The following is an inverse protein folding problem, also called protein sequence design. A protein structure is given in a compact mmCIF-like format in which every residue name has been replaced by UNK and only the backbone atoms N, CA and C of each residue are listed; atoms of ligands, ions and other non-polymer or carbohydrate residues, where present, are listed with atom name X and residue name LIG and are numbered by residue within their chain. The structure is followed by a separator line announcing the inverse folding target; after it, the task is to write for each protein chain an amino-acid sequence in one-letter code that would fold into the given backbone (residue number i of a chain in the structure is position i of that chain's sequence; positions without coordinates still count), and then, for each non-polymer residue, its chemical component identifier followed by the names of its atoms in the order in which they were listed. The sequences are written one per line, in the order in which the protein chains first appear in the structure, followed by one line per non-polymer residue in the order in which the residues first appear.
data_IF_563696795891
#
_entry.id   IF_563696795891
#
_cell.length_a   1.000
_cell.length_b   1.000
_cell.length_c   1.000
_cell.angle_alpha   90.00
_cell.angle_beta   90.00
_cell.angle_gamma   90.00
#
_symmetry.space_group_name_H-M   'P 1'
#
loop_
_entity.id
_entity.type
_entity.pdbx_description
1 polymer ?
#
# COMPACT_ATOMS: atom_id res chain seq x y z
N UNK A 1 28.29 -0.96 -5.66
CA UNK A 1 26.94 -1.12 -6.35
C UNK A 1 25.95 -1.99 -5.74
N UNK A 2 24.98 -1.10 -4.83
CA UNK A 2 24.16 -1.99 -4.26
C UNK A 2 23.18 -2.29 -5.29
N UNK A 3 22.55 -3.63 -5.56
CA UNK A 3 21.65 -3.92 -6.01
C UNK A 3 20.43 -3.22 -5.47
N UNK A 4 19.88 -2.28 -6.98
CA UNK A 4 18.64 -1.90 -6.75
C UNK A 4 17.57 -3.35 -6.30
N UNK A 5 17.16 -3.39 -5.18
CA UNK A 5 15.97 -4.60 -5.15
C UNK A 5 14.64 -4.24 -6.06
N UNK A 6 14.76 -4.25 -7.03
CA UNK A 6 13.46 -4.19 -7.50
C UNK A 6 12.79 -4.97 -6.85
N UNK A 7 11.59 -4.80 -6.20
CA UNK A 7 11.02 -5.09 -4.91
C UNK A 7 9.48 -5.30 -5.59
N UNK A 8 9.23 -6.27 -6.46
CA UNK A 8 7.89 -7.04 -7.05
C UNK A 8 6.84 -5.95 -6.17
N UNK A 9 5.85 -5.91 -6.95
CA UNK A 9 4.34 -5.89 -6.59
C UNK A 9 3.56 -6.66 -5.61
N UNK A 10 3.15 -6.64 -4.27
CA UNK A 10 2.87 -8.00 -3.58
C UNK A 10 1.38 -7.56 -3.41
N UNK A 11 0.64 -8.72 -2.86
CA UNK A 11 -0.16 -8.34 -2.36
C UNK A 11 -0.84 -8.82 -0.48
N UNK A 12 -1.48 -7.79 0.27
CA UNK A 12 -1.92 -7.84 1.85
C UNK A 12 -2.77 -8.12 1.77
N UNK A 13 -3.81 -8.52 3.20
CA UNK A 13 -5.13 -8.38 3.43
C UNK A 13 -5.32 -8.17 4.30
N UNK A 14 -6.02 -6.74 4.08
CA UNK A 14 -6.27 -6.14 5.68
C UNK A 14 -7.92 -6.19 6.11
N UNK A 15 -8.14 -6.22 7.70
CA UNK A 15 -9.83 -5.89 7.74
C UNK A 15 -10.18 -4.64 7.58
N UNK A 16 -10.92 -4.25 7.08
CA UNK A 16 -11.80 -3.05 6.74
C UNK A 16 -13.41 -3.14 7.41
N UNK A 17 -13.98 -2.85 8.37
CA UNK A 17 -15.01 -2.41 8.83
C UNK A 17 -15.40 -4.45 9.11
N UNK A 18 -16.77 -5.05 8.91
CA UNK A 18 -16.63 -5.92 8.98
C UNK A 18 -16.45 -7.18 7.85
N UNK A 19 -15.42 -6.26 6.52
CA UNK A 19 -15.21 -6.96 5.36
C UNK A 19 -13.37 -7.35 5.47
N UNK A 20 -12.71 -8.36 4.63
CA UNK A 20 -11.57 -8.32 4.41
C UNK A 20 -11.34 -7.62 3.12
N UNK A 21 -10.25 -7.19 2.49
CA UNK A 21 -9.92 -6.36 1.72
C UNK A 21 -8.41 -6.65 0.99
N UNK A 22 -8.21 -7.39 0.00
CA UNK A 22 -6.76 -7.47 -0.64
C UNK A 22 -6.93 -6.00 -1.31
N UNK A 23 -5.44 -5.72 -0.78
CA UNK A 23 -4.29 -4.56 -1.44
C UNK A 23 -3.78 -5.34 -2.14
N UNK A 24 -2.72 -4.70 -3.34
CA UNK A 24 -1.88 -4.49 -4.31
C UNK A 24 -0.61 -3.10 -3.44
N UNK A 25 0.34 -3.55 -2.93
CA UNK A 25 1.53 -2.96 -2.46
C UNK A 25 2.66 -2.61 -4.00
N UNK A 26 2.56 -1.78 -4.47
CA UNK A 26 3.61 -1.68 -5.39
C UNK A 26 4.75 -0.51 -4.65
N UNK A 27 5.85 -1.15 -4.06
CA UNK A 27 7.27 -0.84 -3.76
C UNK A 27 7.50 0.89 -4.77
N UNK A 28 8.26 1.65 -4.20
CA UNK A 28 8.39 2.58 -5.73
C UNK A 28 10.09 3.43 -5.12
N UNK A 29 11.04 3.76 -6.03
CA UNK A 29 12.30 4.25 -5.81
C UNK A 29 12.29 4.97 -4.89
N UNK A 30 11.50 6.27 -4.96
CA UNK A 30 11.51 7.41 -3.29
C UNK A 30 11.07 6.97 -2.14
N UNK A 31 11.23 5.79 -1.85
CA UNK A 31 11.34 5.36 -0.56
C UNK A 31 9.76 5.00 0.00
N UNK A 32 8.53 5.27 -0.60
CA UNK A 32 7.50 4.78 -0.29
C UNK A 32 6.61 3.23 -0.97
N UNK A 33 5.64 3.42 -1.01
CA UNK A 33 4.64 2.10 -0.96
C UNK A 33 3.59 2.73 -1.36
N UNK A 34 3.11 2.51 -2.84
CA UNK A 34 1.55 2.77 -2.96
C UNK A 34 0.60 1.76 -2.99
N UNK A 35 -0.24 2.23 -2.50
CA UNK A 35 -1.70 1.61 -2.03
C UNK A 35 -2.65 1.52 -3.33
N UNK A 36 -2.86 -0.11 -3.78
CA UNK A 36 -3.68 -0.32 -5.32
C UNK A 36 -4.51 -0.81 -4.73
N UNK A 37 -6.00 -0.93 -5.37
CA UNK A 37 -7.07 -1.46 -4.94
C UNK A 37 -7.67 -1.00 -6.25
N UNK A 38 -8.05 -2.32 -6.83
CA UNK A 38 -8.62 -2.63 -8.35
C UNK A 38 -8.10 -1.64 -9.41
N UNK A 39 -6.82 -2.07 -9.36
CA UNK A 39 -6.00 -1.27 -9.92
C UNK A 39 -5.82 0.47 -10.03
N UNK A 40 -6.97 1.02 -9.10
CA UNK A 40 -6.01 2.51 -9.34
C UNK A 40 -5.55 2.81 -7.81
N UNK A 41 -4.51 3.79 -7.84
CA UNK A 41 -3.91 4.47 -6.58
C UNK A 41 -5.05 4.90 -5.59
N UNK A 42 -4.82 4.13 -4.15
CA UNK A 42 -5.68 4.76 -3.14
C UNK A 42 -5.02 5.81 -2.26
N UNK A 43 -3.44 5.61 -2.18
CA UNK A 43 -2.77 6.67 -1.97
C UNK A 43 -1.48 6.16 -1.92
N UNK A 44 -0.71 6.28 -1.37
CA UNK A 44 0.77 5.67 -0.55
C UNK A 44 1.41 6.26 0.73
N UNK A 45 1.57 5.33 1.56
CA UNK A 45 2.11 5.06 2.75
C UNK A 45 3.80 4.71 2.74
N UNK A 46 5.02 5.60 3.53
CA UNK A 46 5.84 5.32 3.81
C UNK A 46 6.00 5.11 5.45
N UNK A 47 7.49 4.61 5.80
CA UNK A 47 7.75 4.29 6.99
C UNK A 47 8.77 5.27 7.78
N UNK A 48 8.59 6.59 8.38
CA UNK A 48 9.42 7.41 8.92
C UNK A 48 10.49 6.98 9.92
N UNK A 49 10.73 5.85 10.25
CA UNK A 49 11.61 5.14 11.13
C UNK A 49 11.02 5.05 12.44
N UNK A 50 10.11 5.57 13.19
CA UNK A 50 8.75 4.89 14.21
C UNK A 50 7.83 4.63 13.55
N UNK A 51 7.25 5.18 13.01
CA UNK A 51 5.77 4.71 12.38
C UNK A 51 5.36 4.99 10.99
N UNK A 52 4.43 4.30 10.76
CA UNK A 52 3.34 4.32 9.29
C UNK A 52 2.95 5.17 9.21
N UNK A 53 3.02 6.43 7.58
CA UNK A 53 2.58 7.49 7.47
C UNK A 53 1.71 7.39 6.21
N UNK A 54 0.84 8.18 6.03
CA UNK A 54 0.49 8.58 4.74
C UNK A 54 1.09 9.79 4.08
N UNK A 55 1.50 9.71 3.28
CA UNK A 55 2.50 10.24 1.46
C UNK A 55 1.28 11.38 1.60
N UNK A 56 1.61 12.37 1.15
CA UNK A 56 0.57 13.70 0.92
C UNK A 56 0.47 13.25 -0.72
N UNK A 57 -0.92 13.62 -1.18
CA UNK A 57 -1.42 13.29 -2.19
C UNK A 57 -0.79 14.23 -3.25
N UNK A 58 -0.02 15.08 -3.22
CA UNK A 58 0.40 15.87 -3.85
C UNK A 58 2.12 15.70 -4.37
N UNK A 59 2.49 14.20 -3.38
CA UNK A 59 4.24 14.15 -3.16
C UNK A 59 3.93 12.54 -4.01
N UNK A 60 2.61 12.15 -4.31
CA UNK A 60 2.06 10.85 -4.86
C UNK A 60 1.98 10.72 -6.38
N UNK A 61 3.39 10.37 -6.92
CA UNK A 61 3.72 10.01 -8.77
C UNK A 61 2.96 9.00 -8.70
N UNK A 62 1.71 9.06 -9.45
CA UNK A 62 0.45 8.06 -10.20
C UNK A 62 1.20 7.20 -11.15
N UNK A 63 2.22 8.01 -11.98
CA UNK A 63 2.58 6.97 -13.41
C UNK A 63 1.89 6.73 -14.20
N UNK A 64 2.07 5.15 -14.65
CA UNK A 64 0.95 4.31 -15.56
C UNK A 64 -0.77 4.35 -14.78
N UNK A 65 -0.37 4.44 -13.66
CA UNK A 65 -2.00 4.11 -12.87
C UNK A 65 -3.03 5.48 -12.23
N UNK A 66 -4.41 5.61 -12.74
CA UNK A 66 -5.13 6.40 -12.20
C UNK A 66 -5.33 6.26 -10.57
N UNK A 67 -5.78 7.35 -10.41
CA UNK A 67 -6.08 6.89 -8.71
C UNK A 67 -7.48 6.70 -8.86
N UNK A 68 -7.94 5.75 -7.37
CA UNK A 68 -8.71 5.17 -7.22
C UNK A 68 -10.22 6.18 -6.96
N UNK A 69 -11.23 6.06 -7.73
CA UNK A 69 -12.29 6.49 -7.32
C UNK A 69 -13.32 5.95 -6.84
N UNK A 70 -13.84 5.65 -6.30
CA UNK A 70 -14.98 4.83 -5.74
C UNK A 70 -16.15 4.61 -6.68
N UNK A 71 -16.76 3.28 -7.21
CA UNK A 71 -17.72 3.49 -8.75
C UNK A 71 -19.35 3.79 -7.26
N UNK A 72 -19.87 4.32 -7.09
CA UNK A 72 -21.26 4.62 -6.69
C UNK A 72 -22.28 3.11 -7.19
N UNK A 73 -21.78 2.34 -7.99
CA UNK A 73 -22.78 1.15 -8.12
C UNK A 73 -22.23 -0.20 -8.27
N UNK A 74 -20.92 -0.11 -7.96
CA UNK A 74 -20.35 -1.36 -7.56
C UNK A 74 -20.12 -2.47 -6.11
N UNK A 75 -19.25 -3.37 -5.91
CA UNK A 75 -18.87 -3.67 -5.02
C UNK A 75 -17.72 -3.63 -4.08
N UNK A 76 -17.52 -2.59 -5.12
CA UNK A 76 -16.19 -1.50 -4.47
C UNK A 76 -16.50 -0.79 -3.08
N UNK A 77 -15.25 -0.68 -2.51
CA UNK A 77 -15.42 -0.17 -0.84
C UNK A 77 -14.65 1.24 -1.34
N UNK A 78 -15.27 2.14 -0.32
CA UNK A 78 -14.77 3.53 -0.89
C UNK A 78 -13.79 3.24 0.80
N UNK A 79 -12.34 2.77 0.72
CA UNK A 79 -11.35 2.90 1.25
C UNK A 79 -10.86 3.80 1.89
N UNK A 80 -10.84 5.00 2.86
CA UNK A 80 -10.08 5.87 3.49
C UNK A 80 -8.92 5.73 4.24
N UNK A 81 -7.65 5.99 3.99
CA UNK A 81 -6.38 5.56 4.53
C UNK A 81 -6.49 7.11 5.45
N UNK A 82 -6.97 6.47 6.43
CA UNK A 82 -6.93 6.86 7.75
C UNK A 82 -5.76 6.26 8.80
N UNK A 83 -5.15 7.02 10.04
CA UNK A 83 -4.29 6.35 10.95
C UNK A 83 -4.50 5.07 10.92
N UNK A 84 -5.74 4.23 11.36
CA UNK A 84 -6.14 2.95 11.65
C UNK A 84 -5.22 2.56 9.93
N UNK A 85 -6.33 2.65 9.36
CA UNK A 85 -5.66 2.25 8.23
C UNK A 85 -4.46 1.89 7.78
N UNK A 86 -3.88 3.13 7.51
CA UNK A 86 -2.31 3.31 7.35
C UNK A 86 -1.52 2.23 8.30
N UNK A 87 -1.45 2.18 9.63
CA UNK A 87 -0.86 1.68 10.60
C UNK A 87 -1.29 -0.22 9.86
N UNK A 88 -2.22 -0.53 9.86
CA UNK A 88 -2.93 -1.43 9.26
C UNK A 88 -2.22 -2.15 7.95
N UNK A 89 -1.99 -1.44 7.09
CA UNK A 89 -1.45 -1.40 6.44
C UNK A 89 0.06 -1.43 5.80
N UNK A 90 0.61 -1.12 7.07
CA UNK A 90 2.04 -0.74 7.50
C UNK A 90 2.21 -1.91 8.34
N UNK A 91 1.76 -2.71 8.96
CA UNK A 91 1.95 -3.92 9.93
C UNK A 91 1.92 -5.30 8.95
N UNK A 92 1.12 -4.52 7.66
CA UNK A 92 1.21 -6.45 6.60
C UNK A 92 2.17 -6.08 5.53
N UNK A 93 2.71 -4.86 5.66
CA UNK A 93 4.10 -4.36 4.93
C UNK A 93 5.11 -5.09 5.74
N UNK A 94 5.39 -5.24 7.20
CA UNK A 94 6.44 -5.48 7.88
C UNK A 94 6.25 -7.03 7.50
N UNK A 95 5.12 -7.86 7.89
CA UNK A 95 4.91 -8.85 8.10
C UNK A 95 5.78 -9.45 6.85
N UNK A 96 5.08 -9.13 5.83
CA UNK A 96 5.60 -9.66 4.44
C UNK A 96 7.24 -9.63 4.13
N UNK A 97 7.75 -8.18 4.96
CA UNK A 97 9.42 -8.26 4.34
C UNK A 97 9.94 -9.28 5.90
N UNK A 98 9.39 -8.94 7.01
CA UNK A 98 10.23 -10.76 7.48
C UNK A 98 10.11 -12.19 7.37
N UNK A 99 8.54 -12.43 6.37
CA UNK A 99 8.75 -13.80 5.67
C UNK A 99 9.68 -13.89 4.74
N UNK A 100 10.17 -12.83 3.89
CA UNK A 100 11.32 -12.80 2.99
C UNK A 100 12.61 -13.03 3.34
N UNK A 101 12.88 -13.17 4.54
CA UNK A 101 14.17 -13.08 6.20
C UNK A 101 14.30 -14.78 5.77
N UNK A 102 13.58 -15.37 6.11
CA UNK A 102 14.38 -16.77 6.16
C UNK A 102 13.89 -17.84 5.25
N UNK A 103 14.79 -17.50 4.23
CA UNK A 103 15.23 -18.40 3.18
C UNK A 103 17.16 -18.52 3.08
N UNK A 104 16.73 -19.23 3.92
CA UNK A 104 18.08 -20.36 4.59
C UNK A 104 18.95 -20.83 2.93
#
# INVERSE_FOLDING_TARGET
MEKNKETEPFNIRIGYGEKEVTLTILPTNEGYYKVIYFGGILGAVCFDGDDWDLVEPAEVVAGDLPFYEPELKGDRLEIVLNELTVDRIGREIDLYNDEDDDVY
#
